data_IF_861391218130
#
_entry.id   IF_861391218130
#
_cell.length_a   1.000
_cell.length_b   1.000
_cell.length_c   1.000
_cell.angle_alpha   90.00
_cell.angle_beta   90.00
_cell.angle_gamma   90.00
#
_symmetry.space_group_name_H-M   'P 1'
#
loop_
_entity.id
_entity.type
_entity.pdbx_description
1 polymer ?
#
# COMPACT_ATOMS: atom_id res chain seq x y z
N UNK A 1 8.10 -14.27 -15.00
CA UNK A 1 8.52 -12.91 -15.10
C UNK A 1 7.41 -12.34 -14.51
N UNK A 2 7.19 -11.73 -13.36
CA UNK A 2 5.97 -10.80 -12.57
C UNK A 2 6.51 -9.22 -13.47
N UNK A 3 5.24 -8.54 -14.18
CA UNK A 3 5.59 -7.12 -14.58
C UNK A 3 5.25 -6.07 -12.98
N UNK A 4 6.20 -5.36 -12.89
CA UNK A 4 6.22 -4.10 -12.14
C UNK A 4 4.96 -3.35 -12.88
N UNK A 5 3.89 -3.21 -12.31
CA UNK A 5 2.59 -2.07 -12.94
C UNK A 5 3.12 -0.74 -13.16
N UNK A 6 3.08 -0.04 -14.43
CA UNK A 6 3.91 0.71 -15.22
C UNK A 6 5.63 0.50 -15.91
N UNK A 7 5.90 1.25 -16.66
CA UNK A 7 7.30 1.25 -17.72
C UNK A 7 7.89 2.31 -17.13
N UNK A 8 7.37 3.26 -16.31
CA UNK A 8 8.08 4.68 -16.09
C UNK A 8 8.36 4.60 -14.68
N UNK A 9 9.06 3.42 -14.17
CA UNK A 9 9.29 3.76 -12.62
C UNK A 9 10.54 4.85 -13.13
N UNK A 10 10.67 6.30 -13.55
CA UNK A 10 11.57 6.98 -12.65
C UNK A 10 11.79 7.27 -11.67
N UNK A 11 13.30 7.37 -11.35
CA UNK A 11 14.23 7.22 -9.65
C UNK A 11 13.81 7.89 -8.69
N UNK A 12 12.91 8.79 -8.95
CA UNK A 12 12.16 9.52 -8.10
C UNK A 12 10.78 9.26 -7.97
N UNK A 13 9.81 8.57 -8.63
CA UNK A 13 8.70 8.14 -8.84
C UNK A 13 8.03 7.68 -6.98
N UNK A 14 7.02 8.69 -6.86
CA UNK A 14 6.24 8.38 -5.76
C UNK A 14 5.67 6.89 -5.37
N UNK A 15 5.97 6.47 -4.31
CA UNK A 15 5.58 5.18 -3.97
C UNK A 15 3.78 5.48 -3.35
N UNK A 16 3.39 4.86 -3.69
CA UNK A 16 1.41 4.84 -3.30
C UNK A 16 1.35 3.75 -2.60
N UNK A 17 1.10 3.80 -1.08
CA UNK A 17 0.86 2.67 -0.34
C UNK A 17 -0.81 2.82 0.11
N UNK A 18 -2.12 2.13 -0.15
CA UNK A 18 -3.02 1.80 0.79
C UNK A 18 -3.28 0.92 2.18
N UNK A 19 -2.98 1.54 3.38
CA UNK A 19 -3.20 0.75 4.60
C UNK A 19 -4.50 0.69 4.35
N UNK A 20 -5.49 -0.80 4.28
CA UNK A 20 -6.60 -1.60 4.38
C UNK A 20 -6.82 -1.82 6.14
N UNK A 21 -7.96 -1.89 6.79
CA UNK A 21 -7.90 -2.48 7.96
C UNK A 21 -8.21 -1.68 9.04
N UNK A 22 -8.55 -2.44 10.78
CA UNK A 22 -8.87 -1.44 11.23
C UNK A 22 -7.71 -1.24 12.59
N UNK A 23 -7.53 -0.32 13.34
CA UNK A 23 -6.64 0.14 14.46
C UNK A 23 -5.07 0.14 13.92
N UNK A 24 -4.91 -0.11 12.62
CA UNK A 24 -3.60 0.52 12.15
C UNK A 24 -3.16 1.77 13.15
N UNK A 25 -1.76 1.86 13.67
CA UNK A 25 -0.82 2.28 14.43
C UNK A 25 -0.35 3.57 13.52
N UNK A 26 -0.46 5.09 13.93
CA UNK A 26 -0.31 5.86 13.28
C UNK A 26 1.44 5.67 13.05
N UNK A 27 2.04 5.18 14.67
CA UNK A 27 3.36 4.83 14.06
C UNK A 27 4.02 4.02 13.11
N UNK A 28 3.22 3.02 12.18
CA UNK A 28 3.31 2.44 11.04
C UNK A 28 3.36 3.54 10.33
N UNK A 29 2.90 4.56 10.27
CA UNK A 29 3.12 5.37 8.57
C UNK A 29 4.47 5.79 8.77
N UNK A 30 5.34 6.35 10.37
CA UNK A 30 6.51 6.65 10.16
C UNK A 30 7.31 5.90 9.77
N UNK A 31 7.34 5.01 10.56
CA UNK A 31 8.62 3.40 10.19
C UNK A 31 8.14 3.62 8.88
N UNK A 32 7.32 2.85 8.29
CA UNK A 32 7.25 2.56 6.66
C UNK A 32 7.65 4.21 5.70
N UNK A 33 7.97 4.98 5.84
CA UNK A 33 8.26 6.76 5.60
C UNK A 33 9.88 6.46 5.89
N UNK A 34 10.16 5.80 6.83
CA UNK A 34 11.97 5.87 7.49
C UNK A 34 12.27 4.73 6.78
N UNK A 35 11.94 3.84 6.14
CA UNK A 35 12.30 2.41 5.98
C UNK A 35 12.27 2.36 4.08
N UNK A 36 11.65 3.38 3.59
CA UNK A 36 11.82 3.71 2.38
C UNK A 36 12.59 4.21 1.44
N UNK A 37 13.39 4.88 1.90
CA UNK A 37 14.54 5.12 1.55
C UNK A 37 14.58 6.49 0.93
N UNK A 38 15.10 6.48 -0.59
CA UNK A 38 15.23 7.90 -1.03
C UNK A 38 13.80 8.24 -1.84
N UNK A 39 13.09 7.34 -2.31
CA UNK A 39 11.87 7.29 -2.25
C UNK A 39 10.73 8.23 -1.80
N UNK A 40 10.07 9.09 -1.94
CA UNK A 40 8.50 9.42 -1.57
C UNK A 40 7.86 8.47 -1.47
N UNK A 41 7.01 8.98 -0.18
CA UNK A 41 6.04 7.49 0.20
C UNK A 41 4.43 8.13 0.83
N UNK A 42 3.64 8.06 0.07
CA UNK A 42 2.43 8.51 0.04
C UNK A 42 1.40 7.33 0.59
N UNK A 43 0.82 7.62 1.74
CA UNK A 43 0.01 6.64 2.44
C UNK A 43 -0.92 6.86 2.42
N UNK A 44 -2.12 6.16 2.37
CA UNK A 44 -3.45 6.17 2.03
C UNK A 44 -4.02 5.39 3.24
N UNK A 45 -5.19 5.79 4.15
CA UNK A 45 -5.55 4.91 5.11
C UNK A 45 -7.15 4.73 4.38
N UNK A 46 -6.99 3.54 3.95
CA UNK A 46 -8.92 3.74 2.94
C UNK A 46 -9.84 3.45 4.11
N UNK A 47 -9.77 3.16 5.26
CA UNK A 47 -10.62 3.56 6.52
C UNK A 47 -11.11 4.89 6.95
N UNK A 48 -10.18 5.43 6.30
CA UNK A 48 -10.82 7.06 6.73
C UNK A 48 -10.44 7.97 5.71
N UNK A 49 -10.77 7.39 4.37
CA UNK A 49 -11.70 7.44 3.37
C UNK A 49 -13.19 7.68 3.16
N UNK A 50 -13.73 8.84 3.20
CA UNK A 50 -15.09 8.93 2.67
C UNK A 50 -14.95 9.98 1.31
N UNK A 51 -13.86 9.55 0.81
CA UNK A 51 -13.95 10.38 -1.33
C UNK A 51 -14.19 8.57 -1.48
N UNK A 52 -15.82 8.38 -2.10
CA UNK A 52 -15.54 7.30 -2.73
C UNK A 52 -14.89 7.37 -4.31
N UNK A 53 -14.44 8.50 -5.16
CA UNK A 53 -13.99 8.40 -6.42
C UNK A 53 -12.37 7.87 -6.11
N UNK A 54 -12.09 8.61 -5.10
CA UNK A 54 -10.06 7.88 -4.51
C UNK A 54 -10.43 6.58 -4.38
N UNK A 55 -11.47 5.89 -3.57
CA UNK A 55 -11.51 4.82 -3.75
C UNK A 55 -11.31 3.36 -4.78
N UNK A 56 -12.48 3.98 -5.82
CA UNK A 56 -12.62 3.15 -7.02
C UNK A 56 -11.28 3.12 -7.94
N UNK A 57 -10.41 4.94 -7.70
CA UNK A 57 -8.96 5.34 -8.56
C UNK A 57 -7.98 3.96 -7.72
N UNK A 58 -8.09 3.60 -6.43
CA UNK A 58 -6.99 2.68 -6.10
C UNK A 58 -7.30 1.42 -6.02
N UNK A 59 -8.79 0.50 -6.01
CA UNK A 59 -9.24 -0.34 -6.21
C UNK A 59 -8.77 -1.12 -7.89
N UNK A 60 -8.45 -0.25 -8.35
CA UNK A 60 -8.62 -0.68 -10.13
C UNK A 60 -7.30 -1.17 -10.68
N UNK A 61 -6.15 -0.41 -9.66
CA UNK A 61 -4.42 -0.58 -10.69
C UNK A 61 -3.55 -1.12 -9.17
N UNK A 62 -4.22 -0.98 -7.52
CA UNK A 62 -3.35 -1.69 -7.39
C UNK A 62 -3.09 -3.02 -6.78
N UNK A 63 -2.06 -3.39 -6.16
CA UNK A 63 -1.39 -4.97 -6.05
C UNK A 63 -1.22 -5.17 -4.57
N UNK A 64 -1.60 -5.99 -4.30
CA UNK A 64 -1.91 -6.59 -2.99
C UNK A 64 -0.61 -7.01 -2.66
N UNK A 65 0.30 -6.35 -1.73
CA UNK A 65 1.77 -6.66 -1.25
C UNK A 65 1.84 -7.49 0.05
N UNK A 66 0.28 -7.68 0.54
CA UNK A 66 0.29 -8.10 2.03
C UNK A 66 -1.15 -8.33 2.70
N UNK A 67 -1.03 -9.44 2.81
CA UNK A 67 -2.72 -9.61 3.68
C UNK A 67 -2.62 -11.11 5.10
N UNK A 68 -2.87 -9.96 5.80
CA UNK A 68 -2.68 -11.44 7.55
C UNK A 68 -3.61 -12.12 7.10
N UNK A 69 -4.89 -12.15 6.36
CA UNK A 69 -5.65 -13.54 6.28
C UNK A 69 -5.23 -14.61 5.49
N UNK A 70 -4.33 -14.18 4.01
CA UNK A 70 -3.72 -14.95 3.32
C UNK A 70 -2.70 -15.45 3.97
N UNK A 71 -1.71 -15.01 4.85
CA UNK A 71 -0.83 -15.07 5.50
C UNK A 71 -0.81 -16.10 6.43
N UNK A 72 -2.47 -15.91 7.29
CA UNK A 72 -2.31 -16.93 8.21
C UNK A 72 -2.78 -18.26 8.29
N UNK A 73 -3.81 -18.24 6.98
CA UNK A 73 -4.02 -18.92 5.93
C UNK A 73 -2.67 -19.99 5.87
N UNK A 74 -2.03 -19.43 5.37
CA UNK A 74 -0.82 -20.15 4.64
C UNK A 74 -0.21 -20.98 6.22
N UNK A 75 -0.17 -20.40 7.15
CA UNK A 75 0.60 -20.47 8.46
C UNK A 75 -0.35 -22.20 9.18
N UNK A 76 -1.85 -22.21 8.75
CA UNK A 76 -2.70 -22.85 9.28
C UNK A 76 -3.13 -24.25 7.99
N UNK A 77 -1.83 -24.46 7.21
CA UNK A 77 -2.24 -25.56 6.03
C UNK A 77 -1.23 -26.39 6.69
#
# INVERSE_FOLDING_TARGET
MRRTTRRDARANSDIDLSLIGENIPLSLHTKLRENVGLYSLDIVRMNELDDELLLESKNMDGVLLYSREESAALCSS
#
